data_IF_246401440204
#
_entry.id   IF_246401440204
#
_cell.length_a   1.000
_cell.length_b   1.000
_cell.length_c   1.000
_cell.angle_alpha   90.00
_cell.angle_beta   90.00
_cell.angle_gamma   90.00
#
_symmetry.space_group_name_H-M   'P 1'
#
loop_
_entity.id
_entity.type
_entity.pdbx_description
1 polymer ?
#
# COMPACT_ATOMS: atom_id res chain seq x y z
N UNK A 1 -20.55 -53.00 -21.65
CA UNK A 1 -19.46 -52.26 -21.08
C UNK A 1 -19.49 -52.12 -19.71
N UNK A 2 -18.84 -53.13 -18.31
CA UNK A 2 -19.16 -52.71 -17.40
C UNK A 2 -17.98 -51.79 -17.20
N UNK A 3 -18.85 -50.70 -16.08
CA UNK A 3 -18.36 -49.68 -15.41
C UNK A 3 -17.27 -50.33 -13.98
N UNK A 4 -16.54 -49.43 -13.93
CA UNK A 4 -15.26 -49.64 -12.97
C UNK A 4 -15.74 -50.12 -11.61
N UNK A 5 -15.33 -51.42 -10.63
CA UNK A 5 -16.06 -51.85 -9.37
C UNK A 5 -15.53 -50.56 -8.57
N UNK A 6 -16.74 -50.84 -7.50
CA UNK A 6 -17.06 -50.11 -6.50
C UNK A 6 -15.37 -49.75 -6.15
N UNK A 7 -15.00 -51.23 -5.69
CA UNK A 7 -13.66 -51.37 -5.22
C UNK A 7 -12.85 -50.46 -5.58
N UNK A 8 -12.34 -50.82 -6.97
CA UNK A 8 -11.58 -50.63 -7.79
C UNK A 8 -11.38 -48.77 -8.08
N UNK A 9 -12.78 -48.00 -7.89
CA UNK A 9 -13.13 -46.72 -8.21
C UNK A 9 -12.79 -46.32 -6.48
N UNK A 10 -12.71 -46.93 -5.76
CA UNK A 10 -12.02 -46.18 -3.77
C UNK A 10 -10.96 -46.77 -4.05
N UNK A 11 -9.84 -47.58 -4.28
CA UNK A 11 -8.36 -47.92 -4.45
C UNK A 11 -8.08 -46.61 -5.40
N UNK A 12 -8.43 -46.06 -6.33
CA UNK A 12 -8.19 -45.51 -7.36
C UNK A 12 -8.19 -43.88 -6.91
N UNK A 13 -9.59 -43.42 -5.73
CA UNK A 13 -9.47 -42.29 -5.02
C UNK A 13 -8.60 -42.43 -4.18
N UNK A 14 -8.64 -43.50 -3.58
CA UNK A 14 -7.11 -43.12 -2.29
C UNK A 14 -6.10 -43.14 -2.90
N UNK A 15 -5.65 -43.51 -3.86
CA UNK A 15 -4.30 -43.41 -4.74
C UNK A 15 -4.12 -42.04 -5.23
N UNK A 16 -4.60 -41.40 -5.51
CA UNK A 16 -5.01 -39.96 -6.22
C UNK A 16 -5.03 -39.25 -4.90
N UNK A 17 -5.78 -39.49 -3.99
CA UNK A 17 -5.41 -38.58 -2.87
C UNK A 17 -4.19 -38.47 -2.10
N UNK A 18 -3.97 -40.13 -1.88
CA UNK A 18 -2.19 -39.97 -1.28
C UNK A 18 -1.10 -39.26 -1.99
N UNK A 19 -1.71 -39.29 -3.62
CA UNK A 19 -0.42 -38.71 -4.39
C UNK A 19 -0.48 -37.39 -4.31
N UNK A 20 -1.91 -36.95 -4.17
CA UNK A 20 -1.97 -35.69 -3.80
C UNK A 20 -1.50 -34.78 -3.00
N UNK A 21 -1.68 -35.33 -1.61
CA UNK A 21 -1.30 -35.07 -0.44
C UNK A 21 0.19 -35.04 -0.18
N UNK A 22 0.85 -36.08 -0.56
CA UNK A 22 2.49 -36.36 -1.08
C UNK A 22 3.16 -35.11 -1.68
N UNK A 23 2.53 -35.07 -2.83
CA UNK A 23 2.62 -33.78 -3.82
C UNK A 23 2.13 -32.43 -3.12
N UNK A 24 1.34 -32.03 -2.37
CA UNK A 24 1.62 -31.03 -1.34
C UNK A 24 2.22 -30.93 -0.67
N UNK A 25 2.50 -32.20 0.10
CA UNK A 25 3.68 -31.77 1.55
C UNK A 25 4.92 -31.79 0.70
N UNK A 26 5.47 -32.23 -0.26
CA UNK A 26 6.96 -32.18 -0.74
C UNK A 26 6.72 -30.58 -1.50
N UNK A 27 5.95 -30.16 -2.41
CA UNK A 27 5.60 -28.70 -2.64
C UNK A 27 6.07 -27.70 -1.28
N UNK A 28 5.26 -27.96 -0.58
CA UNK A 28 5.13 -27.21 0.99
C UNK A 28 6.70 -27.58 1.44
N UNK A 29 7.56 -28.47 1.36
CA UNK A 29 8.88 -28.92 1.91
C UNK A 29 9.92 -27.77 0.97
N UNK A 30 9.74 -28.12 -0.09
CA UNK A 30 10.29 -27.51 -1.42
C UNK A 30 10.14 -25.99 -1.35
N UNK A 31 8.96 -25.79 -1.12
CA UNK A 31 8.88 -23.86 -0.91
C UNK A 31 9.60 -23.43 0.20
N UNK A 32 9.71 -23.85 1.28
CA UNK A 32 10.10 -23.26 2.42
C UNK A 32 11.75 -23.57 2.05
N UNK A 33 12.14 -24.09 1.23
CA UNK A 33 13.56 -24.49 0.52
C UNK A 33 14.04 -23.26 -0.13
N UNK A 34 12.96 -22.54 -0.48
CA UNK A 34 13.32 -21.11 -1.61
C UNK A 34 12.83 -20.29 -0.78
N UNK A 35 12.49 -19.90 0.08
CA UNK A 35 12.26 -18.55 1.24
C UNK A 35 12.97 -17.87 1.46
N UNK A 36 12.95 -16.86 0.72
CA UNK A 36 14.10 -15.81 1.01
C UNK A 36 13.97 -15.49 2.64
N UNK A 37 15.09 -15.25 3.41
CA UNK A 37 15.62 -15.13 4.24
C UNK A 37 14.69 -13.40 4.46
N UNK A 38 14.25 -12.92 5.51
CA UNK A 38 13.35 -11.87 6.12
C UNK A 38 13.77 -11.61 7.24
N UNK A 39 13.94 -12.67 7.83
CA UNK A 39 14.28 -12.25 9.43
C UNK A 39 15.68 -12.11 10.21
N UNK A 40 15.83 -10.51 9.68
CA UNK A 40 17.28 -9.98 9.99
C UNK A 40 16.79 -8.54 10.52
N UNK A 41 17.69 -7.73 11.07
CA UNK A 41 17.43 -6.20 11.87
C UNK A 41 17.63 -5.49 11.19
N UNK A 42 16.71 -4.43 10.98
CA UNK A 42 16.89 -3.31 10.05
C UNK A 42 18.12 -2.29 10.33
N UNK A 43 18.62 -1.16 10.19
CA UNK A 43 19.42 -0.56 10.54
C UNK A 43 18.36 0.50 11.34
N UNK A 44 18.91 0.75 12.71
CA UNK A 44 17.97 1.57 13.94
C UNK A 44 16.76 0.90 14.49
N UNK A 45 16.81 -0.22 14.15
CA UNK A 45 15.92 -0.83 15.13
C UNK A 45 16.27 -1.86 16.33
N UNK A 46 16.02 -2.36 17.30
CA UNK A 46 16.35 -3.08 18.36
C UNK A 46 16.36 -4.13 18.34
N UNK A 47 17.98 -4.40 18.13
CA UNK A 47 18.37 -5.66 18.15
C UNK A 47 19.10 -5.88 16.73
N UNK A 48 19.18 -4.95 15.84
CA UNK A 48 20.42 -4.44 14.65
C UNK A 48 21.73 -4.76 15.71
N UNK A 49 22.41 -5.96 15.13
CA UNK A 49 23.89 -5.84 15.52
C UNK A 49 24.33 -5.61 14.32
N UNK A 50 25.13 -5.01 14.51
CA UNK A 50 26.10 -4.56 12.97
C UNK A 50 27.32 -5.43 12.94
N UNK A 51 26.92 -6.78 12.13
CA UNK A 51 27.68 -7.36 11.88
C UNK A 51 28.75 -6.92 11.04
N UNK A 52 29.92 -6.67 11.00
CA UNK A 52 30.74 -6.16 10.30
C UNK A 52 31.49 -7.39 10.09
N UNK A 53 31.16 -8.11 9.33
CA UNK A 53 31.43 -9.58 8.52
C UNK A 53 33.24 -8.84 8.02
N UNK A 54 34.62 -8.68 8.45
CA UNK A 54 35.51 -9.03 7.91
C UNK A 54 36.06 -7.10 7.42
N UNK A 55 35.76 -6.53 8.73
CA UNK A 55 36.60 -5.60 8.89
C UNK A 55 37.99 -5.53 9.40
N UNK A 56 39.18 -4.99 9.65
CA UNK A 56 40.67 -4.54 9.99
C UNK A 56 39.84 -4.00 11.74
N UNK A 57 40.69 -3.87 12.29
CA UNK A 57 39.93 -3.13 13.72
C UNK A 57 40.53 -1.60 13.50
N UNK A 58 39.44 -1.06 13.19
CA UNK A 58 40.06 0.61 13.14
C UNK A 58 39.39 1.22 12.35
N UNK A 59 38.20 0.57 11.08
CA UNK A 59 37.11 1.36 11.02
C UNK A 59 35.53 1.62 11.76
N UNK A 60 35.25 2.35 11.93
CA UNK A 60 34.04 3.45 12.48
C UNK A 60 32.99 3.27 11.32
N UNK A 61 32.28 2.38 11.64
CA UNK A 61 31.17 2.56 10.15
C UNK A 61 30.38 3.20 10.56
N UNK A 62 29.99 4.30 9.86
CA UNK A 62 29.51 5.83 10.16
C UNK A 62 27.87 5.03 10.69
N UNK A 63 27.24 5.82 11.88
CA UNK A 63 25.88 5.59 12.16
C UNK A 63 24.71 5.67 11.04
N UNK A 64 24.09 5.34 10.57
CA UNK A 64 23.54 5.69 9.40
C UNK A 64 22.29 6.72 10.07
N UNK A 65 22.27 7.76 9.63
CA UNK A 65 21.14 8.57 9.95
C UNK A 65 20.01 8.51 9.36
N UNK A 66 18.68 8.32 10.26
CA UNK A 66 17.82 7.93 10.23
C UNK A 66 16.39 9.35 10.71
N UNK A 67 15.58 9.36 9.75
CA UNK A 67 14.99 10.64 9.72
C UNK A 67 13.82 9.54 10.02
N UNK A 68 13.48 9.83 11.63
CA UNK A 68 12.51 9.28 11.85
C UNK A 68 10.72 9.63 11.76
N UNK A 69 9.97 8.60 11.53
CA UNK A 69 8.58 9.56 11.42
C UNK A 69 8.18 9.84 12.54
N UNK A 70 7.15 11.31 12.33
CA UNK A 70 6.33 11.86 13.61
C UNK A 70 5.84 10.94 14.38
N UNK A 71 5.00 11.01 15.87
CA UNK A 71 4.71 10.17 16.73
C UNK A 71 3.13 10.08 16.04
N UNK A 72 2.54 9.20 15.89
CA UNK A 72 0.88 8.81 15.95
C UNK A 72 -0.37 8.81 16.90
N UNK A 73 0.43 9.86 18.17
CA UNK A 73 -0.55 9.71 19.68
C UNK A 73 -1.95 10.25 18.86
N UNK A 74 -3.03 9.69 19.10
CA UNK A 74 -4.35 10.24 19.28
C UNK A 74 -4.67 10.06 17.68
N UNK A 75 -3.74 8.96 16.85
CA UNK A 75 -4.20 8.82 15.07
C UNK A 75 -4.97 7.18 15.52
N UNK A 76 -5.98 6.63 16.42
CA UNK A 76 -6.09 5.64 16.90
C UNK A 76 -7.47 6.33 17.61
N UNK A 77 -8.66 6.31 17.61
CA UNK A 77 -9.31 6.75 18.32
C UNK A 77 -10.36 5.84 18.82
N UNK A 78 -9.95 4.35 19.05
CA UNK A 78 -10.20 3.24 20.09
C UNK A 78 -11.43 2.91 19.79
N UNK A 79 -12.18 3.20 18.84
CA UNK A 79 -13.62 2.47 18.34
C UNK A 79 -13.98 1.50 17.76
N UNK A 80 -14.10 0.37 18.60
CA UNK A 80 -13.97 -1.22 17.51
C UNK A 80 -14.74 -1.09 16.61
N UNK A 81 -14.22 -2.06 15.26
CA UNK A 81 -14.62 -2.11 13.71
C UNK A 81 -13.98 -1.12 13.03
N UNK A 82 -13.47 -0.24 13.35
CA UNK A 82 -12.44 0.69 12.60
C UNK A 82 -11.47 0.26 11.89
N UNK A 83 -10.84 0.34 10.77
CA UNK A 83 -9.56 -0.08 10.64
C UNK A 83 -8.56 0.58 11.46
N UNK A 84 -7.34 -0.39 11.75
CA UNK A 84 -6.28 0.23 12.51
C UNK A 84 -5.46 1.36 11.63
N UNK A 85 -5.00 2.40 12.39
CA UNK A 85 -4.31 3.32 11.35
C UNK A 85 -3.30 2.90 11.30
N UNK A 86 -2.10 1.93 11.63
CA UNK A 86 -1.19 1.20 11.10
C UNK A 86 -2.09 -0.35 10.54
N UNK A 87 -1.82 -0.56 9.53
CA UNK A 87 -2.41 -1.61 9.37
C UNK A 87 -1.17 -2.95 9.43
N UNK A 88 -1.46 -4.35 9.94
CA UNK A 88 -0.38 -5.37 9.97
C UNK A 88 0.22 -6.12 8.48
N UNK A 89 1.34 -5.85 8.99
CA UNK A 89 2.06 -6.65 7.67
C UNK A 89 1.07 -7.68 6.71
N UNK A 90 0.31 -8.24 7.68
CA UNK A 90 -0.16 -9.87 6.55
C UNK A 90 -1.63 -9.25 6.28
N UNK A 91 -2.09 -8.40 7.53
CA UNK A 91 -3.79 -7.52 6.55
C UNK A 91 -3.78 -6.33 5.59
N UNK A 92 -2.07 -6.14 5.50
CA UNK A 92 -2.42 -5.23 4.43
C UNK A 92 -2.71 -6.09 3.32
N UNK A 93 -3.53 -5.25 2.56
CA UNK A 93 -3.66 -5.18 1.11
C UNK A 93 -2.63 -6.01 0.34
N UNK A 94 -3.34 -7.09 -0.49
CA UNK A 94 -1.86 -7.36 -1.42
C UNK A 94 -2.52 -7.63 -3.14
N UNK A 95 -1.93 -6.62 -4.01
CA UNK A 95 -2.51 -6.69 -5.45
C UNK A 95 -0.84 -6.78 -6.41
N UNK A 96 -1.11 -7.65 -7.06
CA UNK A 96 0.00 -7.49 -7.97
C UNK A 96 -0.34 -8.52 -9.38
N UNK A 97 0.36 -8.69 -10.30
CA UNK A 97 0.61 -9.28 -11.74
C UNK A 97 1.16 -10.99 -11.39
N UNK A 98 2.33 -11.05 -9.91
CA UNK A 98 2.96 -12.20 -10.13
C UNK A 98 2.01 -13.78 -9.86
N UNK A 99 2.25 -14.42 -10.37
CA UNK A 99 1.12 -15.83 -10.00
C UNK A 99 1.85 -16.45 -8.62
N UNK A 100 3.41 -16.65 -8.64
CA UNK A 100 3.94 -16.62 -7.05
C UNK A 100 4.86 -15.75 -6.75
N UNK A 101 5.01 -15.55 -5.18
CA UNK A 101 5.20 -14.21 -4.78
C UNK A 101 6.85 -14.80 -5.34
N UNK A 102 7.84 -13.72 -6.09
CA UNK A 102 8.91 -13.34 -6.62
C UNK A 102 9.97 -13.92 -5.20
N UNK A 103 10.65 -14.51 -4.82
CA UNK A 103 12.10 -14.93 -4.16
C UNK A 103 13.61 -14.21 -4.42
N UNK A 104 13.60 -13.22 -4.26
CA UNK A 104 14.66 -12.51 -4.67
C UNK A 104 15.51 -11.87 -3.25
N UNK A 105 16.89 -12.94 -3.09
CA UNK A 105 17.74 -13.30 -2.26
C UNK A 105 18.54 -11.35 -2.52
N UNK A 106 18.70 -10.74 -1.22
CA UNK A 106 19.13 -9.51 -1.03
C UNK A 106 20.57 -9.10 -1.32
N UNK A 107 21.17 -10.45 -1.17
CA UNK A 107 22.88 -10.10 -1.46
C UNK A 107 23.37 -10.64 -2.82
N UNK A 108 22.17 -10.73 -3.71
CA UNK A 108 22.48 -11.13 -5.12
C UNK A 108 21.37 -9.70 -6.04
N UNK A 109 20.53 -9.03 -4.99
CA UNK A 109 19.81 -7.63 -5.73
C UNK A 109 20.53 -6.89 -5.88
N UNK A 110 20.23 -6.25 -7.44
CA UNK A 110 20.71 -4.56 -7.80
C UNK A 110 19.28 -4.24 -8.34
N UNK A 111 19.56 -2.91 -8.51
CA UNK A 111 19.04 -1.85 -9.11
C UNK A 111 19.67 -1.07 -9.77
N UNK A 112 19.50 -1.15 -11.23
CA UNK A 112 20.22 -0.05 -12.24
C UNK A 112 18.76 1.28 -12.20
N UNK A 113 19.80 2.50 -12.83
CA UNK A 113 19.22 3.31 -12.78
C UNK A 113 19.97 4.08 -14.54
N UNK A 114 18.91 4.33 -15.52
CA UNK A 114 19.13 4.45 -16.87
C UNK A 114 18.16 5.53 -17.17
N UNK A 115 18.58 5.51 -18.58
CA UNK A 115 17.82 6.15 -19.77
C UNK A 115 18.13 7.98 -19.50
N UNK A 116 17.14 8.75 -19.65
CA UNK A 116 17.27 10.05 -19.40
C UNK A 116 18.20 10.72 -18.13
N UNK A 117 19.49 10.54 -18.04
CA UNK A 117 19.88 10.79 -16.97
C UNK A 117 21.52 10.94 -17.93
N UNK A 118 22.42 11.56 -17.14
CA UNK A 118 23.31 11.77 -17.11
C UNK A 118 24.56 10.82 -16.41
N UNK A 119 24.35 10.28 -15.43
CA UNK A 119 25.00 9.17 -15.61
C UNK A 119 24.36 7.80 -14.59
N UNK A 120 24.76 6.60 -15.49
CA UNK A 120 23.49 6.03 -14.91
C UNK A 120 24.26 4.93 -13.99
N UNK A 121 23.34 4.82 -12.53
CA UNK A 121 23.69 4.09 -11.30
C UNK A 121 23.34 2.77 -11.32
N UNK A 122 24.88 1.99 -10.76
CA UNK A 122 23.82 0.61 -9.70
C UNK A 122 23.38 0.37 -8.65
N UNK A 123 22.98 0.03 -8.35
CA UNK A 123 22.92 -0.13 -6.78
C UNK A 123 22.42 -1.47 -6.29
N UNK A 124 23.15 -1.65 -4.98
CA UNK A 124 23.01 -2.85 -4.31
C UNK A 124 22.11 -2.30 -3.07
N UNK A 125 21.99 -3.72 -2.61
CA UNK A 125 20.98 -3.66 -1.32
C UNK A 125 21.85 -3.12 -0.13
N UNK A 126 23.13 -3.25 -0.06
CA UNK A 126 24.31 -2.80 1.07
C UNK A 126 24.33 -1.09 0.63
N UNK A 127 24.22 -0.37 -0.44
CA UNK A 127 24.47 0.72 -0.98
C UNK A 127 23.28 1.21 -0.76
N UNK A 128 21.99 0.87 -0.69
CA UNK A 128 20.98 1.26 0.09
C UNK A 128 21.09 1.56 1.32
N UNK A 129 21.05 0.74 2.26
CA UNK A 129 21.90 0.68 3.73
C UNK A 129 22.57 1.45 4.04
N UNK A 130 23.48 1.67 3.45
CA UNK A 130 24.53 2.53 3.59
C UNK A 130 24.38 4.38 3.11
N UNK A 131 23.15 5.06 2.53
CA UNK A 131 22.91 5.98 2.78
C UNK A 131 21.52 6.49 3.77
N UNK A 132 21.46 7.90 3.49
CA UNK A 132 20.46 8.65 4.84
C UNK A 132 19.18 7.75 4.40
N UNK A 133 18.37 7.30 5.73
CA UNK A 133 17.55 6.48 5.81
C UNK A 133 16.39 7.56 6.30
N UNK A 134 15.22 7.50 6.25
CA UNK A 134 13.74 7.91 6.48
C UNK A 134 13.15 6.90 6.67
N UNK A 135 11.98 7.32 7.56
CA UNK A 135 10.58 6.46 8.26
C UNK A 135 9.25 7.47 7.93
N UNK A 136 8.21 6.79 7.64
CA UNK A 136 7.36 7.79 6.72
C UNK A 136 5.86 6.62 6.99
N UNK A 137 5.13 7.61 7.52
CA UNK A 137 4.11 6.90 7.56
C UNK A 137 3.01 7.21 6.44
N UNK A 138 2.74 6.53 5.31
CA UNK A 138 2.26 6.37 3.86
C UNK A 138 0.70 5.91 3.64
N UNK A 139 -0.12 6.11 3.29
CA UNK A 139 -1.38 5.22 3.18
C UNK A 139 -0.70 4.80 1.47
N UNK A 140 -0.67 4.20 0.98
CA UNK A 140 -1.29 3.35 -0.42
C UNK A 140 -2.64 3.03 -1.10
N UNK A 141 -2.69 3.39 -2.13
CA UNK A 141 -4.25 2.64 -2.84
C UNK A 141 -4.31 1.82 -3.77
N UNK A 142 -5.00 0.92 -4.06
CA UNK A 142 -5.04 0.26 -5.26
C UNK A 142 -6.16 1.24 -6.43
N UNK A 143 -5.99 1.53 -8.02
CA UNK A 143 -6.77 2.25 -8.61
C UNK A 143 -8.09 1.17 -8.67
N UNK A 144 -8.17 0.42 -8.21
CA UNK A 144 -9.33 -1.17 -8.51
C UNK A 144 -9.94 -0.89 -7.44
N UNK A 145 -9.37 -0.02 -6.21
CA UNK A 145 -10.51 -0.14 -5.05
C UNK A 145 -12.02 0.27 -5.30
N UNK A 146 -13.17 -0.45 -4.63
CA UNK A 146 -14.32 0.17 -5.34
C UNK A 146 -14.60 1.37 -4.27
N UNK A 147 -15.42 2.20 -4.08
CA UNK A 147 -16.25 3.14 -3.31
C UNK A 147 -16.37 2.29 -1.82
N UNK A 148 -15.92 2.52 -0.40
CA UNK A 148 -16.21 1.36 0.55
C UNK A 148 -15.52 0.44 0.55
N UNK A 149 -14.55 0.31 -0.10
CA UNK A 149 -13.53 -1.01 -0.36
C UNK A 149 -12.54 -1.06 0.67
N UNK A 150 -11.72 -2.53 0.38
CA UNK A 150 -10.67 -2.84 1.39
C UNK A 150 -9.09 -2.86 0.76
N UNK A 151 -8.98 -2.33 -0.54
CA UNK A 151 -8.20 -1.81 -1.40
C UNK A 151 -7.04 -0.49 -1.15
N UNK A 152 -6.47 -0.53 -0.15
CA UNK A 152 -6.25 0.92 0.86
C UNK A 152 -5.66 0.35 1.78
N UNK A 153 -4.35 0.65 2.18
CA UNK A 153 -3.43 0.49 3.68
C UNK A 153 -2.63 1.84 3.71
N UNK A 154 -2.54 1.79 5.43
CA UNK A 154 -1.59 3.03 5.75
C UNK A 154 -0.09 2.41 6.66
N UNK A 155 1.03 2.28 5.99
CA UNK A 155 1.73 1.78 7.05
C UNK A 155 3.17 2.54 7.33
N UNK A 156 4.25 1.76 8.04
CA UNK A 156 5.06 2.66 8.56
C UNK A 156 6.32 2.35 7.60
N UNK A 157 6.59 3.11 6.70
CA UNK A 157 7.93 2.36 5.21
C UNK A 157 9.08 3.27 5.96
N UNK A 158 10.21 2.06 5.54
CA UNK A 158 11.58 2.78 5.96
C UNK A 158 11.98 2.14 4.49
N UNK A 159 13.42 3.10 4.46
CA UNK A 159 13.70 3.48 3.15
C UNK A 159 14.85 4.57 2.78
N UNK A 160 15.03 5.04 1.44
CA UNK A 160 15.38 6.05 0.74
C UNK A 160 15.13 6.72 0.37
N UNK A 161 15.00 8.24 0.22
CA UNK A 161 14.55 8.87 -0.86
C UNK A 161 14.76 8.97 -2.29
N UNK A 162 14.03 8.54 -2.61
CA UNK A 162 14.02 8.56 -4.36
C UNK A 162 15.07 9.94 -5.40
N UNK A 163 14.47 10.75 -4.82
CA UNK A 163 15.23 12.47 -4.93
C UNK A 163 16.62 12.57 -5.03
N UNK A 164 17.27 12.17 -3.74
CA UNK A 164 18.89 12.47 -3.89
C UNK A 164 19.34 11.14 -5.21
N UNK A 165 18.53 10.20 -5.32
CA UNK A 165 19.40 9.37 -6.28
C UNK A 165 19.18 10.09 -7.39
N UNK A 166 17.81 10.17 -8.11
CA UNK A 166 17.62 10.76 -9.12
C UNK A 166 18.89 12.25 -9.71
N UNK A 167 18.82 12.94 -8.40
CA UNK A 167 19.73 14.44 -8.43
C UNK A 167 20.96 13.99 -8.48
N UNK A 168 21.63 12.25 -8.07
CA UNK A 168 22.69 12.12 -8.18
C UNK A 168 23.36 11.30 -9.13
N UNK A 169 22.08 10.97 -9.93
CA UNK A 169 22.24 10.39 -11.42
C UNK A 169 21.98 11.60 -12.46
N UNK A 170 21.67 12.74 -12.10
CA UNK A 170 21.62 13.58 -13.17
C UNK A 170 20.42 14.40 -13.98
N UNK A 171 18.80 14.44 -13.84
CA UNK A 171 18.25 14.43 -14.58
C UNK A 171 18.50 15.06 -15.69
N UNK A 172 18.14 14.47 -17.27
CA UNK A 172 18.27 14.83 -18.41
C UNK A 172 17.12 15.47 -18.49
N UNK A 173 17.00 17.16 -19.61
CA UNK A 173 16.10 17.48 -20.20
C UNK A 173 14.78 16.64 -20.33
N UNK A 174 13.37 16.67 -20.44
CA UNK A 174 12.66 16.09 -21.00
C UNK A 174 12.45 14.56 -20.50
N UNK A 175 13.17 14.42 -19.71
CA UNK A 175 12.98 13.13 -18.52
C UNK A 175 11.19 13.26 -18.16
N UNK A 176 10.14 12.60 -18.07
CA UNK A 176 8.90 13.03 -17.78
C UNK A 176 8.64 11.94 -16.72
N UNK A 177 9.32 10.46 -17.03
CA UNK A 177 8.24 9.76 -16.62
C UNK A 177 9.31 8.26 -16.20
N UNK A 178 9.14 8.37 -14.95
CA UNK A 178 10.20 6.92 -14.01
C UNK A 178 9.19 6.00 -14.21
N UNK A 179 10.25 5.26 -15.15
CA UNK A 179 9.51 3.82 -15.81
C UNK A 179 10.09 2.52 -14.90
N UNK A 180 9.51 2.40 -13.90
CA UNK A 180 10.16 1.09 -13.14
C UNK A 180 9.61 -0.51 -13.53
N UNK A 181 10.41 -1.40 -13.10
CA UNK A 181 10.28 -3.08 -13.69
C UNK A 181 10.24 -4.07 -12.17
N UNK A 182 9.56 -4.35 -12.34
CA UNK A 182 9.86 -5.35 -11.16
C UNK A 182 10.43 -6.91 -11.78
N UNK A 183 10.81 -7.84 -10.92
CA UNK A 183 12.33 -8.91 -11.62
C UNK A 183 10.73 -9.84 -12.20
N UNK A 184 9.22 -10.19 -12.38
CA UNK A 184 8.44 -10.50 -13.07
C UNK A 184 8.28 -10.13 -14.43
N UNK A 185 8.51 -8.88 -14.01
CA UNK A 185 8.32 -7.86 -15.84
C UNK A 185 7.62 -7.19 -16.15
N UNK A 186 6.61 -6.71 -14.48
CA UNK A 186 5.66 -5.83 -14.41
C UNK A 186 6.13 -4.14 -14.60
N UNK A 187 5.78 -3.10 -15.75
CA UNK A 187 6.25 -2.52 -15.04
C UNK A 187 5.21 -1.10 -15.06
N UNK A 188 5.92 0.21 -14.00
CA UNK A 188 4.84 1.00 -13.91
C UNK A 188 5.49 2.32 -14.47
N UNK A 189 4.74 3.48 -14.68
CA UNK A 189 5.13 4.82 -15.12
C UNK A 189 4.75 5.59 -14.47
N UNK A 190 5.92 6.64 -13.41
CA UNK A 190 5.57 7.27 -12.03
C UNK A 190 6.16 8.44 -12.98
N UNK A 191 4.96 9.65 -12.89
CA UNK A 191 5.15 11.36 -13.31
C UNK A 191 6.82 11.48 -12.52
N UNK A 192 7.51 11.92 -13.15
CA UNK A 192 8.87 12.73 -12.38
C UNK A 192 8.41 13.61 -11.65
N UNK A 193 7.22 15.01 -12.03
CA UNK A 193 6.96 15.68 -11.24
C UNK A 193 6.42 15.48 -10.04
N UNK A 194 6.09 14.29 -10.05
CA UNK A 194 5.55 14.17 -8.51
C UNK A 194 6.63 13.19 -7.57
N UNK A 195 7.88 12.86 -7.93
CA UNK A 195 8.77 12.45 -7.38
C UNK A 195 9.85 13.57 -7.27
N UNK A 196 9.97 14.48 -7.63
CA UNK A 196 10.63 15.88 -7.72
C UNK A 196 10.00 16.97 -6.49
N UNK A 197 8.86 16.76 -6.42
CA UNK A 197 8.08 18.09 -6.15
C UNK A 197 8.45 17.92 -4.54
N UNK A 198 8.83 17.41 -3.89
CA UNK A 198 9.91 17.38 -2.20
C UNK A 198 8.76 16.11 -1.67
N UNK A 199 7.97 15.20 -2.44
CA UNK A 199 7.04 14.57 -1.50
C UNK A 199 8.08 13.53 -1.26
N UNK A 200 7.94 12.74 -0.08
CA UNK A 200 8.54 11.56 0.21
C UNK A 200 8.48 10.14 -0.63
N UNK A 201 8.86 10.44 -1.81
CA UNK A 201 8.96 9.65 -2.70
C UNK A 201 10.56 8.44 -2.72
N UNK A 202 10.20 7.22 -2.26
CA UNK A 202 11.32 6.29 -1.96
C UNK A 202 11.59 4.99 -2.38
N UNK A 203 12.79 4.19 -2.15
CA UNK A 203 12.71 3.19 -2.39
C UNK A 203 12.40 2.27 -0.74
N UNK A 204 11.53 1.79 -0.27
CA UNK A 204 11.36 1.68 1.12
C UNK A 204 11.88 0.08 0.88
N UNK A 205 12.43 -0.77 1.73
CA UNK A 205 12.83 -1.84 2.43
C UNK A 205 12.23 -2.44 3.20
N UNK A 206 11.64 -1.84 4.42
CA UNK A 206 11.02 -1.87 5.63
C UNK A 206 9.68 -1.71 5.91
N UNK A 207 8.92 -2.58 6.66
CA UNK A 207 7.76 -2.02 6.60
C UNK A 207 7.02 -2.29 7.83
N UNK A 208 6.69 -1.42 8.76
CA UNK A 208 6.28 -1.54 9.99
C UNK A 208 7.13 -2.33 10.91
N UNK A 209 8.17 -1.80 11.05
CA UNK A 209 9.90 -1.67 11.79
C UNK A 209 10.34 -3.57 12.09
N UNK A 210 9.99 -4.08 10.42
CA UNK A 210 10.54 -4.99 10.21
C UNK A 210 10.60 -4.77 8.79
N UNK A 211 11.92 -5.55 8.06
CA UNK A 211 12.43 -5.69 6.57
C UNK A 211 11.22 -6.10 6.06
N UNK A 212 10.91 -5.80 4.55
CA UNK A 212 9.93 -5.83 3.96
C UNK A 212 9.40 -7.40 3.75
N UNK A 213 8.24 -7.81 4.10
CA UNK A 213 7.99 -9.31 3.73
C UNK A 213 7.67 -9.07 1.76
N UNK A 214 8.12 -10.51 1.97
CA UNK A 214 8.46 -10.92 0.29
C UNK A 214 6.80 -10.82 -0.37
N UNK A 215 5.36 -10.88 0.02
CA UNK A 215 4.84 -10.69 -0.41
C UNK A 215 4.02 -9.30 -0.52
N UNK A 216 5.01 -8.52 -0.03
CA UNK A 216 5.06 -6.65 0.17
C UNK A 216 6.19 -6.47 -0.88
N UNK A 217 7.00 -6.69 -1.68
CA UNK A 217 8.38 -6.87 -2.47
C UNK A 217 9.75 -6.84 -2.29
N UNK A 218 9.90 -7.40 -1.01
CA UNK A 218 11.00 -7.65 -0.88
C UNK A 218 12.03 -8.19 -1.79
N UNK A 219 13.46 -7.38 -2.12
CA UNK A 219 13.99 -6.86 -1.04
C UNK A 219 13.69 -5.05 -0.93
N UNK A 220 13.73 -4.69 -1.99
CA UNK A 220 12.84 -3.28 -2.83
C UNK A 220 11.59 -2.84 -3.19
N UNK A 221 10.82 -1.99 -2.82
CA UNK A 221 10.01 -1.49 -3.09
C UNK A 221 9.81 -0.07 -3.86
N UNK A 222 9.66 0.61 -5.02
CA UNK A 222 8.72 1.90 -4.64
C UNK A 222 7.66 2.09 -3.83
N UNK A 223 7.86 3.32 -3.36
CA UNK A 223 6.38 4.07 -2.93
C UNK A 223 6.12 5.42 -2.95
N UNK A 224 5.68 6.10 -3.67
CA UNK A 224 4.95 7.69 -4.46
C UNK A 224 3.82 8.21 -3.67
N UNK A 225 3.75 8.74 -2.18
CA UNK A 225 2.65 9.19 -1.83
C UNK A 225 1.74 9.92 -3.27
N UNK A 226 0.13 9.64 -2.59
CA UNK A 226 -0.29 10.55 -3.58
C UNK A 226 -0.65 10.05 -4.77
N UNK A 227 -0.18 8.97 -4.89
CA UNK A 227 -0.34 8.25 -6.52
C UNK A 227 -1.21 6.87 -6.43
N UNK A 228 -1.82 6.36 -7.33
CA UNK A 228 -2.10 5.17 -6.89
C UNK A 228 -1.29 3.76 -7.54
N UNK A 229 -1.39 2.40 -6.45
CA UNK A 229 -0.16 1.69 -7.01
C UNK A 229 0.47 1.10 -8.30
N UNK A 230 -0.71 1.37 -8.90
CA UNK A 230 -0.37 0.94 -10.78
C UNK A 230 0.64 1.95 -11.50
N UNK A 231 1.00 3.47 -11.03
CA UNK A 231 1.87 4.20 -11.12
C UNK A 231 2.67 4.45 -10.21
N UNK A 232 2.74 3.96 -9.09
CA UNK A 232 3.61 4.28 -8.41
C UNK A 232 3.94 3.32 -7.55
N UNK A 233 3.95 2.64 -7.12
CA UNK A 233 4.40 0.86 -6.53
C UNK A 233 4.96 -0.47 -6.72
N UNK A 234 5.89 -0.28 -7.77
CA UNK A 234 6.68 -1.08 -8.20
C UNK A 234 7.76 -2.20 -7.08
N UNK A 235 6.82 -3.80 -6.97
CA UNK A 235 7.22 -4.66 -5.81
C UNK A 235 8.73 -4.83 -6.66
N UNK A 236 9.71 -5.79 -5.60
CA UNK A 236 10.62 -6.35 -6.37
C UNK A 236 11.22 -5.92 -7.34
N UNK A 237 11.45 -4.19 -7.45
CA UNK A 237 12.28 -3.35 -8.59
C UNK A 237 13.68 -3.92 -8.67
N UNK A 238 14.00 -3.80 -9.76
CA UNK A 238 15.35 -4.00 -10.34
C UNK A 238 15.81 -2.84 -11.44
N UNK A 239 15.13 -2.12 -11.93
CA UNK A 239 15.36 -1.13 -13.26
C UNK A 239 14.29 -0.34 -12.64
N UNK A 240 14.92 1.15 -12.99
CA UNK A 240 14.35 2.53 -12.79
C UNK A 240 15.30 2.65 -14.48
N UNK A 241 14.26 3.66 -15.39
CA UNK A 241 14.41 3.74 -16.50
C UNK A 241 13.45 5.50 -16.67
N UNK A 242 14.07 6.28 -16.91
CA UNK A 242 13.93 7.69 -17.24
C UNK A 242 13.92 8.06 -18.50
N UNK A 243 12.61 8.24 -19.13
CA UNK A 243 11.62 8.80 -20.32
C UNK A 243 11.06 9.53 -20.41
N UNK A 244 10.43 9.27 -21.80
CA UNK A 244 9.37 10.51 -22.12
C UNK A 244 8.02 9.80 -21.93
N UNK A 245 6.76 10.35 -22.37
CA UNK A 245 5.38 9.48 -22.01
C UNK A 245 4.80 9.41 -23.61
N UNK A 246 5.63 9.91 -24.63
CA UNK A 246 5.42 9.06 -26.09
C UNK A 246 6.60 8.10 -26.23
N UNK A 247 7.75 7.80 -25.28
CA UNK A 247 8.19 6.94 -25.49
C UNK A 247 8.12 5.20 -24.99
N UNK A 248 7.15 5.33 -23.99
CA UNK A 248 6.85 3.50 -23.33
C UNK A 248 5.53 3.95 -22.56
N UNK A 249 4.67 2.97 -22.48
CA UNK A 249 3.59 2.75 -21.85
C UNK A 249 3.85 1.19 -21.18
N UNK A 250 3.78 2.01 -19.75
CA UNK A 250 3.61 1.29 -18.97
C UNK A 250 2.53 0.00 -18.93
N UNK A 251 2.51 -1.32 -18.28
CA UNK A 251 1.87 -2.70 -18.23
C UNK A 251 0.51 -1.79 -18.64
N UNK A 252 0.13 -1.29 -17.62
CA UNK A 252 -1.49 -1.02 -17.42
C UNK A 252 -2.24 -0.22 -18.46
N UNK A 253 -1.25 0.82 -19.09
CA UNK A 253 -1.95 2.18 -19.74
C UNK A 253 -2.40 1.35 -21.43
N UNK A 254 -1.57 0.53 -22.31
CA UNK A 254 -2.70 -0.18 -23.19
C UNK A 254 -3.39 -1.25 -22.55
N UNK A 255 -3.64 -1.12 -21.67
CA UNK A 255 -4.89 -1.86 -20.73
C UNK A 255 -6.24 -0.85 -20.85
N UNK A 256 -5.92 0.26 -21.19
CA UNK A 256 -6.99 1.15 -20.69
C UNK A 256 -6.88 2.08 -19.46
N UNK A 257 -5.76 2.23 -18.88
CA UNK A 257 -5.94 2.93 -17.50
C UNK A 257 -5.28 3.99 -17.40
N UNK A 258 -5.11 5.32 -16.72
CA UNK A 258 -4.87 6.34 -17.34
C UNK A 258 -3.24 6.43 -16.57
N UNK A 259 -2.57 7.28 -17.67
CA UNK A 259 -0.91 7.47 -17.59
C UNK A 259 -0.64 8.08 -16.39
N UNK A 260 -1.13 8.93 -15.60
CA UNK A 260 -2.11 10.08 -14.39
C UNK A 260 -2.71 8.76 -13.36
N UNK A 261 -2.07 8.63 -12.10
CA UNK A 261 -3.30 8.26 -11.29
C UNK A 261 -3.05 8.77 -9.78
N UNK A 262 -3.61 10.13 -9.50
CA UNK A 262 -3.51 10.77 -8.42
C UNK A 262 -4.61 10.12 -7.52
N UNK A 263 -4.41 9.83 -6.40
CA UNK A 263 -5.22 9.52 -5.74
C UNK A 263 -6.56 10.14 -5.09
N UNK A 264 -7.66 9.55 -5.22
CA UNK A 264 -8.92 10.43 -5.11
C UNK A 264 -9.10 10.33 -3.68
N UNK A 265 -9.71 12.01 -3.16
CA UNK A 265 -10.34 12.08 -2.13
C UNK A 265 -11.28 10.93 -1.87
N UNK A 266 -11.35 10.24 -0.45
CA UNK A 266 -12.24 9.33 -0.33
C UNK A 266 -12.74 8.87 1.52
N UNK A 267 -13.61 8.65 1.61
CA UNK A 267 -14.16 8.03 2.83
C UNK A 267 -14.89 6.77 2.98
N UNK A 268 -14.74 5.83 3.92
CA UNK A 268 -15.02 5.04 3.92
C UNK A 268 -15.82 4.66 5.32
N UNK A 269 -16.90 3.94 5.52
CA UNK A 269 -17.24 3.75 6.73
C UNK A 269 -17.06 1.87 7.14
N UNK A 270 -15.95 1.99 8.26
CA UNK A 270 -15.93 0.14 8.72
C UNK A 270 -16.63 -0.22 9.51
N UNK A 271 -17.29 0.77 10.65
CA UNK A 271 -18.83 0.22 11.67
C UNK A 271 -19.67 1.44 11.20
N UNK A 272 -21.10 0.48 11.89
CA UNK A 272 -21.46 -0.40 12.09
C UNK A 272 -21.52 -1.24 10.68
N UNK A 273 -21.24 -2.28 10.39
CA UNK A 273 -21.87 -2.69 9.15
C UNK A 273 -22.54 -2.61 8.87
N UNK A 274 -23.36 -2.66 7.03
CA UNK A 274 -24.75 -2.19 6.59
C UNK A 274 -25.80 -3.33 7.25
N UNK A 275 -26.02 -3.21 7.10
CA UNK A 275 -27.33 -4.30 8.04
C UNK A 275 -27.42 -4.83 9.63
N UNK A 276 -26.76 -3.68 10.46
CA UNK A 276 -26.84 -3.88 11.61
C UNK A 276 -28.01 -3.07 12.07
N UNK A 277 -28.31 -3.48 13.08
CA UNK A 277 -29.46 -3.13 14.15
C UNK A 277 -28.59 -2.16 15.34
N UNK A 278 -28.92 -1.18 15.28
CA UNK A 278 -29.14 0.29 16.44
C UNK A 278 -30.02 1.14 17.13
N UNK A 279 -29.32 0.88 18.33
CA UNK A 279 -30.24 2.09 19.43
C UNK A 279 -29.47 2.53 20.25
N UNK A 280 -30.05 3.88 20.89
CA UNK A 280 -29.07 4.60 21.36
C UNK A 280 -28.35 5.28 20.96
N UNK A 281 -26.83 5.41 21.35
CA UNK A 281 -26.38 6.41 20.82
C UNK A 281 -25.33 5.12 20.33
N UNK A 282 -25.00 5.32 18.84
CA UNK A 282 -24.22 4.51 18.07
C UNK A 282 -22.79 5.09 16.91
N UNK A 283 -21.58 4.52 17.87
CA UNK A 283 -20.37 5.11 16.87
C UNK A 283 -20.45 4.69 15.71
N UNK A 284 -20.46 5.75 14.07
CA UNK A 284 -20.59 5.52 13.40
C UNK A 284 -18.86 5.71 12.71
N UNK A 285 -18.33 5.09 12.69
CA UNK A 285 -16.48 5.60 12.05
C UNK A 285 -16.01 4.38 10.77
N UNK A 286 -14.59 5.14 11.02
CA UNK A 286 -14.29 4.61 9.44
C UNK A 286 -12.90 5.19 9.29
N UNK A 287 -12.72 5.34 8.14
CA UNK A 287 -10.94 5.68 7.54
C UNK A 287 -11.29 6.90 6.22
N UNK A 288 -10.71 8.06 6.20
CA UNK A 288 -10.49 8.82 5.49
C UNK A 288 -9.85 9.16 4.75
N UNK A 289 -9.38 9.34 3.16
CA UNK A 289 -7.98 10.00 2.59
C UNK A 289 -8.11 10.67 1.47
N UNK A 290 -6.95 11.68 1.35
CA UNK A 290 -6.70 12.48 0.25
C UNK A 290 -5.14 12.69 0.46
N UNK A 291 -4.52 11.57 0.09
CA UNK A 291 -3.05 11.35 0.28
C UNK A 291 -2.48 12.51 -0.57
N UNK A 292 -1.36 13.02 0.09
CA UNK A 292 -0.35 14.08 0.06
C UNK A 292 -1.39 15.59 -0.15
N UNK A 293 -2.57 15.64 0.04
CA UNK A 293 -3.70 16.67 0.07
C UNK A 293 -4.10 16.47 1.69
N UNK A 294 -3.94 15.34 2.18
CA UNK A 294 -4.33 15.57 3.62
C UNK A 294 -5.86 15.91 3.45
N UNK A 295 -6.59 15.77 4.68
CA UNK A 295 -8.22 15.50 4.79
C UNK A 295 -8.46 16.32 6.15
N UNK A 296 -9.37 17.28 5.52
CA UNK A 296 -9.62 18.59 6.46
C UNK A 296 -10.75 18.28 7.20
N UNK A 297 -11.36 17.82 6.93
CA UNK A 297 -12.73 17.32 7.40
C UNK A 297 -13.64 15.90 6.76
N UNK A 298 -14.25 15.33 7.85
CA UNK A 298 -15.01 14.24 7.44
C UNK A 298 -16.51 13.97 7.68
N UNK A 299 -18.10 14.05 6.54
CA UNK A 299 -19.01 14.43 7.25
C UNK A 299 -19.83 12.95 7.01
N UNK A 300 -20.90 12.88 7.88
CA UNK A 300 -21.85 12.16 7.85
C UNK A 300 -23.22 12.76 7.34
N UNK A 301 -24.10 11.86 7.03
CA UNK A 301 -25.48 12.28 6.36
C UNK A 301 -26.59 11.18 6.49
N UNK A 302 -27.72 11.41 7.40
CA UNK A 302 -28.66 9.98 6.98
C UNK A 302 -29.79 10.81 6.30
N UNK A 303 -30.66 9.80 5.44
CA UNK A 303 -31.33 9.59 4.48
C UNK A 303 -31.39 11.18 3.86
N UNK A 304 -30.22 11.21 3.31
CA UNK A 304 -30.14 12.86 2.47
C UNK A 304 -30.36 13.68 3.22
N UNK A 305 -30.24 13.75 4.48
CA UNK A 305 -30.07 15.00 5.13
C UNK A 305 -28.58 15.82 5.35
N UNK A 306 -29.34 16.39 6.12
CA UNK A 306 -27.88 17.60 6.31
C UNK A 306 -27.02 16.68 6.91
N UNK A 307 -25.62 17.49 6.21
CA UNK A 307 -24.06 16.96 6.50
C UNK A 307 -23.77 17.40 7.56
N UNK A 308 -23.53 16.89 8.41
CA UNK A 308 -22.87 16.68 9.80
C UNK A 308 -21.10 16.28 10.20
N UNK A 309 -20.65 16.86 10.77
CA UNK A 309 -19.02 16.87 11.30
C UNK A 309 -19.26 15.75 12.08
N UNK A 310 -17.69 14.82 11.39
CA UNK A 310 -17.28 13.76 12.43
C UNK A 310 -16.35 14.08 13.27
N UNK A 311 -15.69 13.57 14.08
CA UNK A 311 -14.65 13.91 15.04
C UNK A 311 -13.66 13.11 14.26
N UNK A 312 -12.88 14.01 13.91
CA UNK A 312 -11.09 12.76 13.25
C UNK A 312 -10.20 12.92 14.14
N UNK A 313 -9.45 11.59 13.89
CA UNK A 313 -7.89 11.54 14.83
C UNK A 313 -7.61 12.59 14.14
N UNK A 314 -5.85 12.02 15.03
CA UNK A 314 -4.88 12.93 14.86
C UNK A 314 -4.07 12.51 13.67
N UNK A 315 -3.09 13.10 12.67
CA UNK A 315 -3.09 12.66 11.38
C UNK A 315 -0.84 13.19 11.79
N UNK A 316 0.11 12.28 11.49
CA UNK A 316 1.51 12.75 11.34
C UNK A 316 1.45 13.36 10.59
N UNK A 317 1.24 13.17 8.78
CA UNK A 317 1.09 14.14 7.69
C UNK A 317 0.38 14.05 6.91
N UNK A 318 0.07 14.35 5.76
CA UNK A 318 -1.38 14.28 4.88
C UNK A 318 -1.04 13.10 4.18
N UNK A 319 0.42 12.68 4.18
CA UNK A 319 0.47 11.40 3.46
C UNK A 319 -0.21 10.01 4.27
N UNK A 320 -1.08 10.22 5.36
CA UNK A 320 -1.67 8.86 5.87
C UNK A 320 -3.34 9.24 5.78
N UNK A 321 -3.81 8.20 5.69
CA UNK A 321 -5.55 8.13 6.18
C UNK A 321 -5.72 9.03 7.30
N UNK A 322 -6.46 9.35 7.29
CA UNK A 322 -7.03 9.95 9.10
C UNK A 322 -8.49 8.54 9.19
N UNK A 323 -8.41 7.97 10.60
CA UNK A 323 -9.78 7.87 11.16
C UNK A 323 -10.73 9.02 11.52
N UNK A 324 -11.74 8.64 11.64
CA UNK A 324 -13.02 9.11 11.93
C UNK A 324 -14.07 8.86 12.53
N UNK A 325 -14.49 9.41 13.46
CA UNK A 325 -16.09 8.73 14.17
C UNK A 325 -17.02 9.88 14.30
N UNK A 326 -18.30 9.47 14.41
CA UNK A 326 -19.77 10.04 14.34
C UNK A 326 -19.97 9.78 15.58
N UNK A 327 -20.66 10.05 16.56
CA UNK A 327 -22.02 9.56 17.80
C UNK A 327 -23.55 9.77 17.26
N UNK A 328 -24.13 8.32 16.76
CA UNK A 328 -25.47 8.77 15.70
C UNK A 328 -26.13 8.42 17.49
N UNK A 329 -26.73 9.47 17.57
CA UNK A 329 -28.24 9.84 18.63
C UNK A 329 -29.44 9.11 17.82
N UNK A 330 -29.62 8.00 17.56
CA UNK A 330 -30.41 7.23 16.71
C UNK A 330 -32.13 7.75 17.38
N UNK A 331 -31.95 8.21 18.35
CA UNK A 331 -33.27 9.27 18.43
C UNK A 331 -33.97 10.06 17.64
N UNK A 332 -32.76 10.41 17.28
CA UNK A 332 -33.30 11.58 16.32
C UNK A 332 -33.59 11.43 15.02
N UNK A 333 -33.61 9.86 14.51
CA UNK A 333 -33.89 9.64 13.08
C UNK A 333 -35.18 8.67 13.20
N UNK A 334 -35.42 8.24 14.56
CA UNK A 334 -36.51 7.55 14.23
C UNK A 334 -36.16 5.78 14.33
N UNK A 335 -37.43 5.63 14.35
CA UNK A 335 -37.56 4.02 14.19
C UNK A 335 -37.69 3.40 12.77
N UNK A 336 -36.93 2.70 12.02
CA UNK A 336 -36.41 2.25 11.00
C UNK A 336 -35.60 2.18 10.04
N UNK A 337 -35.68 1.87 8.87
CA UNK A 337 -34.12 1.59 7.60
C UNK A 337 -33.64 3.10 7.54
N UNK A 338 -32.64 3.46 7.81
CA UNK A 338 -31.62 4.48 7.53
C UNK A 338 -30.70 3.92 7.20
N UNK A 339 -30.09 5.01 5.88
CA UNK A 339 -28.89 5.16 4.90
C UNK A 339 -28.13 6.37 5.79
N UNK A 340 -26.81 5.61 5.63
CA UNK A 340 -25.92 6.32 6.24
C UNK A 340 -24.89 6.65 5.32
N UNK A 341 -24.59 7.95 4.52
CA UNK A 341 -23.28 8.48 3.85
C UNK A 341 -22.17 9.15 4.11
N UNK A 342 -20.69 8.62 3.56
CA UNK A 342 -19.70 9.82 4.07
C UNK A 342 -19.20 10.47 3.02
N UNK A 343 -18.51 11.30 3.45
CA UNK A 343 -17.44 12.16 2.40
C UNK A 343 -16.67 12.19 3.47
N UNK A 344 -15.22 13.06 2.21
CA UNK A 344 -14.22 13.41 3.23
C UNK A 344 -14.02 15.13 2.08
N UNK A 345 -13.80 15.94 3.10
CA UNK A 345 -13.26 17.12 2.44
C UNK A 345 -11.42 17.15 2.48
N UNK A 346 -10.96 17.10 1.73
CA UNK A 346 -9.75 17.28 1.19
C UNK A 346 -9.11 18.73 2.24
N UNK A 347 -7.30 18.60 2.30
CA UNK A 347 -6.91 19.72 2.55
C UNK A 347 -6.99 21.16 2.21
N UNK A 348 -7.73 21.12 0.57
CA UNK A 348 -7.55 22.41 -0.15
C UNK A 348 -8.61 22.81 -0.07
N UNK A 349 -9.86 22.11 0.91
CA UNK A 349 -11.19 22.64 0.84
C UNK A 349 -12.21 21.82 -0.37
N UNK A 350 -11.54 20.96 -1.04
CA UNK A 350 -12.59 20.34 -1.98
C UNK A 350 -13.01 18.91 -1.23
N UNK A 351 -14.52 19.09 -1.82
CA UNK A 351 -15.51 17.54 -1.22
C UNK A 351 -15.14 16.59 -2.14
N UNK A 352 -14.50 15.41 -1.29
CA UNK A 352 -14.94 14.23 -2.76
C UNK A 352 -16.17 13.84 -3.56
N UNK A 353 -16.44 14.14 -4.78
CA UNK A 353 -16.74 14.06 -5.58
C UNK A 353 -18.20 12.82 -5.62
N UNK A 354 -19.66 13.63 -5.59
CA UNK A 354 -20.77 12.51 -5.12
C UNK A 354 -20.83 12.10 -6.29
N UNK A 355 -20.44 12.17 -7.60
CA UNK A 355 -20.75 11.39 -8.67
C UNK A 355 -20.15 10.22 -8.97
N UNK A 356 -21.20 8.57 -8.95
CA UNK A 356 -20.58 7.20 -9.04
C UNK A 356 -19.62 7.57 -10.17
N UNK A 357 -18.94 6.50 -9.92
CA UNK A 357 -17.85 5.77 -11.19
C UNK A 357 -17.34 4.95 -10.65
N UNK A 358 -17.31 3.89 -11.37
CA UNK A 358 -16.67 3.02 -11.50
C UNK A 358 -15.19 3.17 -11.69
N UNK A 359 -14.05 1.74 -11.30
CA UNK A 359 -12.96 1.76 -10.97
C UNK A 359 -12.27 2.50 -12.40
N UNK A 360 -12.46 1.96 -13.27
CA UNK A 360 -11.46 2.29 -14.70
C UNK A 360 -11.92 3.63 -15.06
N UNK A 361 -11.35 4.55 -15.81
CA UNK A 361 -9.81 4.05 -16.18
C UNK A 361 -9.29 4.88 -14.59
N UNK A 362 -9.29 5.41 -14.04
CA UNK A 362 -8.81 6.55 -12.84
C UNK A 362 -9.32 6.42 -11.42
N UNK A 363 -9.48 5.35 -11.25
CA UNK A 363 -10.32 4.79 -10.00
C UNK A 363 -11.37 5.31 -9.81
N UNK A 364 -12.57 4.71 -8.61
CA UNK A 364 -13.88 4.91 -8.20
C UNK A 364 -14.05 6.16 -7.72
N UNK A 365 -15.27 6.80 -7.67
CA UNK A 365 -15.90 8.09 -7.50
C UNK A 365 -17.62 7.52 -6.80
N UNK A 366 -17.66 8.66 -5.90
CA UNK A 366 -18.92 8.58 -5.19
C UNK A 366 -19.02 8.38 -3.64
N UNK A 367 -20.10 8.83 -2.62
CA UNK A 367 -20.11 8.23 -1.66
C UNK A 367 -20.36 7.08 -1.30
N UNK A 368 -19.41 6.47 0.27
CA UNK A 368 -19.78 5.54 0.38
C UNK A 368 -20.78 5.29 1.41
N UNK A 369 -22.01 3.97 1.11
CA UNK A 369 -23.18 3.98 1.93
C UNK A 369 -23.46 2.75 2.40
N UNK A 370 -23.94 2.70 3.84
CA UNK A 370 -24.48 1.59 4.42
C UNK A 370 -25.70 2.35 4.99
N UNK A 371 -26.36 1.02 5.08
CA UNK A 371 -27.76 0.87 5.97
C UNK A 371 -27.69 0.28 7.30
N UNK A 372 -28.44 0.99 7.98
CA UNK A 372 -28.49 0.59 9.51
C UNK A 372 -30.43 0.55 9.61
N UNK A 373 -30.55 -0.48 10.52
CA UNK A 373 -31.99 -0.62 11.02
C UNK A 373 -32.15 0.12 12.69
N UNK A 374 -32.88 0.85 12.72
CA UNK A 374 -33.09 1.51 14.11
C UNK A 374 -34.22 0.80 14.76
N UNK A 375 -33.79 0.12 16.09
CA UNK A 375 -34.89 -0.13 16.64
C UNK A 375 -36.27 0.69 17.33
#
# INVERSE_FOLDING_TARGET
TMGPDRRQFMTGALAIGSAAAVGGGIGRLLQGRFEVDTDFALPGQPGAVTEATGSSPGATTPAVIIDRAPSIDGAELGVDGIESFVVPNDDFYRIDTALTVPQVARDTWKLSISGLVDNEIELTYDDLLAREQVERYITLSCVSNPVGGDLVGNALWQGVLLKPILEEAGLQEGAEQLVSRSVDGWTCGSPIEAIMDGRDAMLAFGMNGTPLPARHGFPVRIVVPGLFGYVSATKWVTDIRLTRWDEFDAYWIPRGWSKRGPVKTMARIDTPRSGRSASGTVPIGGVAWAVHRGVSAVQIRVDDGTWMDATLGSVPTNDTWVQWVFDLDTSTVGSGRHGIEVRAIDGDGEPQPSEPQAVAPNGAQGYHRIVVDVD
#
